data_IF_888112078429
#
_entry.id   IF_888112078429
#
_cell.length_a   1.000
_cell.length_b   1.000
_cell.length_c   1.000
_cell.angle_alpha   90.00
_cell.angle_beta   90.00
_cell.angle_gamma   90.00
#
_symmetry.space_group_name_H-M   'P 1'
#
loop_
_entity.id
_entity.type
_entity.pdbx_description
1 polymer ?
#
# COMPACT_ATOMS: atom_id res chain seq x y z
N UNK A 1 -12.28 10.09 -18.84
CA UNK A 1 -10.80 10.56 -18.79
C UNK A 1 -9.77 9.17 -19.44
N UNK A 2 -8.97 9.71 -20.37
CA UNK A 2 -8.74 8.78 -21.34
C UNK A 2 -8.12 7.73 -20.92
N UNK A 3 -7.61 7.77 -19.85
CA UNK A 3 -6.56 6.68 -19.27
C UNK A 3 -7.47 5.48 -18.46
N UNK A 4 -8.51 6.15 -18.04
CA UNK A 4 -9.72 5.35 -17.38
C UNK A 4 -10.65 4.89 -18.10
N UNK A 5 -11.26 5.59 -19.96
CA UNK A 5 -11.83 4.70 -20.51
C UNK A 5 -11.46 3.81 -21.20
N UNK A 6 -9.83 3.95 -21.62
CA UNK A 6 -9.20 2.80 -22.34
C UNK A 6 -9.15 1.86 -21.54
N UNK A 7 -8.63 1.88 -19.72
CA UNK A 7 -8.22 0.43 -19.87
C UNK A 7 -9.57 -0.06 -18.52
N UNK A 8 -10.10 0.70 -18.23
CA UNK A 8 -11.48 0.35 -17.27
C UNK A 8 -10.90 0.55 -15.58
N UNK A 9 -9.86 0.79 -15.71
CA UNK A 9 -9.63 1.07 -14.10
C UNK A 9 -10.18 2.37 -13.66
N UNK A 10 -10.99 2.38 -12.88
CA UNK A 10 -11.66 4.04 -11.89
C UNK A 10 -10.36 4.42 -10.89
N UNK A 11 -10.20 5.50 -11.74
CA UNK A 11 -9.19 6.70 -11.57
C UNK A 11 -9.88 7.95 -10.81
N UNK A 12 -11.27 7.50 -10.12
CA UNK A 12 -11.97 8.98 -9.62
C UNK A 12 -11.02 9.44 -8.32
N UNK A 13 -10.98 8.72 -6.94
CA UNK A 13 -10.13 9.07 -6.29
C UNK A 13 -8.40 9.10 -6.42
N UNK A 14 -7.70 8.64 -7.52
CA UNK A 14 -6.43 9.10 -8.06
C UNK A 14 -6.44 10.81 -8.52
N UNK A 15 -7.58 10.85 -9.55
CA UNK A 15 -7.59 12.72 -9.32
C UNK A 15 -7.39 13.21 -8.22
N UNK A 16 -7.38 12.93 -7.03
CA UNK A 16 -7.25 13.97 -5.53
C UNK A 16 -5.50 14.21 -5.64
N UNK A 17 -4.71 13.95 -6.39
CA UNK A 17 -3.21 13.97 -6.61
C UNK A 17 -3.32 15.18 -7.38
N UNK A 18 -4.38 15.55 -8.32
CA UNK A 18 -4.32 16.61 -9.11
C UNK A 18 -4.56 17.89 -8.01
N UNK A 19 -5.65 17.46 -7.21
CA UNK A 19 -6.25 18.99 -6.15
C UNK A 19 -5.81 19.32 -4.75
N UNK A 20 -4.76 18.12 -4.31
CA UNK A 20 -4.78 18.02 -3.39
C UNK A 20 -2.95 18.16 -2.87
N UNK A 21 -3.02 19.65 -2.54
CA UNK A 21 -1.31 19.96 -2.00
C UNK A 21 -0.82 19.52 -0.78
N UNK A 22 0.69 19.67 -0.68
CA UNK A 22 1.38 18.47 0.53
C UNK A 22 1.80 17.16 0.16
N UNK A 23 2.71 16.52 0.90
CA UNK A 23 3.18 15.40 0.81
C UNK A 23 2.69 14.39 1.81
N UNK A 24 1.79 13.23 1.48
CA UNK A 24 1.57 12.21 2.18
C UNK A 24 2.33 11.60 3.19
N UNK A 25 2.44 11.35 4.30
CA UNK A 25 3.13 10.30 4.83
C UNK A 25 2.33 9.53 4.73
N UNK A 26 3.01 8.78 5.13
CA UNK A 26 2.70 6.31 5.53
C UNK A 26 3.63 6.26 6.67
N UNK A 27 2.81 5.83 7.38
CA UNK A 27 2.70 5.14 8.91
C UNK A 27 2.70 3.72 8.82
N UNK A 28 3.80 2.67 8.68
CA UNK A 28 3.94 1.43 8.13
C UNK A 28 3.77 0.65 9.54
N UNK A 29 3.08 -0.55 10.28
CA UNK A 29 3.22 -1.25 11.34
C UNK A 29 3.05 -2.60 10.56
N UNK A 30 3.85 -3.65 11.29
CA UNK A 30 4.01 -4.91 10.60
C UNK A 30 3.65 -5.89 11.97
N UNK A 31 3.02 -6.75 11.69
CA UNK A 31 2.74 -7.83 13.31
C UNK A 31 3.28 -9.24 12.30
N UNK A 32 4.10 -10.30 12.73
CA UNK A 32 4.20 -11.69 12.45
C UNK A 32 3.44 -12.45 12.94
N UNK A 33 2.53 -13.34 12.63
CA UNK A 33 2.09 -14.62 13.25
C UNK A 33 2.59 -16.12 12.84
N UNK A 34 3.05 -16.57 13.86
CA UNK A 34 4.04 -17.75 12.97
C UNK A 34 3.22 -19.49 13.32
N UNK A 35 2.22 -19.04 14.37
CA UNK A 35 1.52 -20.24 14.39
C UNK A 35 0.19 -20.31 12.83
N UNK A 36 -0.40 -19.08 12.94
CA UNK A 36 -0.96 -18.66 11.44
C UNK A 36 -0.32 -18.36 9.90
N UNK A 37 0.71 -18.58 10.27
CA UNK A 37 1.69 -18.16 9.07
C UNK A 37 0.89 -17.09 8.18
N UNK A 38 1.12 -16.09 9.21
CA UNK A 38 0.48 -14.61 8.33
C UNK A 38 1.39 -13.46 8.91
N UNK A 39 1.68 -12.44 7.71
CA UNK A 39 2.25 -11.39 7.88
C UNK A 39 1.27 -10.04 7.72
N UNK A 40 0.32 -9.38 8.76
CA UNK A 40 0.35 -8.10 8.69
C UNK A 40 0.52 -6.98 8.74
N UNK A 41 0.44 -6.37 7.46
CA UNK A 41 0.57 -4.57 7.08
C UNK A 41 0.07 -3.84 7.23
N UNK A 42 -0.35 -2.76 8.28
CA UNK A 42 -1.18 -2.16 8.86
C UNK A 42 -0.12 -0.98 7.69
N UNK A 43 -0.98 -0.41 7.26
CA UNK A 43 -0.61 1.25 6.39
C UNK A 43 -1.43 2.30 6.89
N UNK A 44 -0.92 3.13 7.55
CA UNK A 44 -1.63 4.55 7.97
C UNK A 44 -0.96 5.38 6.94
N UNK A 45 -2.04 6.44 6.19
CA UNK A 45 -1.32 7.56 5.35
C UNK A 45 -2.55 8.72 6.05
N UNK A 46 -1.52 9.88 5.57
CA UNK A 46 -1.99 11.53 6.27
C UNK A 46 -1.32 12.37 5.76
N UNK A 47 -1.60 13.36 5.52
CA UNK A 47 -1.12 14.65 4.74
C UNK A 47 -1.46 15.97 5.74
N UNK A 48 -0.75 16.58 6.14
CA UNK A 48 -0.70 17.79 6.87
C UNK A 48 -1.37 18.99 6.22
N UNK A 49 -2.14 19.84 6.79
CA UNK A 49 -3.03 21.01 6.46
C UNK A 49 -1.96 21.64 5.69
N UNK A 50 -2.13 22.29 4.43
CA UNK A 50 -0.96 23.70 4.12
C UNK A 50 -1.35 24.87 3.76
N UNK A 51 -0.70 25.49 3.50
CA UNK A 51 -1.63 27.39 3.65
C UNK A 51 -2.87 27.44 3.23
N UNK A 52 -2.99 26.88 2.11
CA UNK A 52 -3.71 26.95 0.51
C UNK A 52 -4.89 26.08 0.89
N UNK A 53 -4.56 25.24 1.76
CA UNK A 53 -5.69 23.34 2.10
C UNK A 53 -5.77 23.20 3.09
N UNK A 54 -6.73 23.67 4.36
CA UNK A 54 -6.90 22.90 5.58
C UNK A 54 -7.21 21.85 5.42
N UNK A 55 -8.65 21.58 4.70
CA UNK A 55 -8.84 20.04 4.63
C UNK A 55 -8.07 19.46 3.86
N UNK A 56 -8.03 17.59 4.19
CA UNK A 56 -6.98 17.15 3.43
C UNK A 56 -8.10 15.40 3.58
N UNK A 57 -8.20 14.57 2.58
CA UNK A 57 -8.30 13.26 2.03
C UNK A 57 -7.40 12.42 2.06
N UNK A 58 -8.08 11.18 2.20
CA UNK A 58 -7.19 10.10 2.10
C UNK A 58 -7.16 9.62 0.39
N UNK A 59 -5.45 9.86 -0.13
CA UNK A 59 -4.87 9.63 -1.42
C UNK A 59 -5.59 8.03 -2.08
N UNK A 60 -5.41 7.87 -3.08
CA UNK A 60 -5.14 6.47 -3.78
C UNK A 60 -3.74 6.27 -4.22
N UNK A 61 -2.87 5.48 -3.36
CA UNK A 61 -1.60 5.84 -3.25
C UNK A 61 -1.09 4.19 -3.62
N UNK A 62 -0.55 3.81 -4.92
CA UNK A 62 -0.19 2.58 -4.89
C UNK A 62 1.55 2.40 -4.48
N UNK A 63 1.31 1.21 -3.36
CA UNK A 63 1.70 0.86 -2.76
C UNK A 63 2.68 -0.41 -3.21
N UNK A 64 4.31 -0.15 -3.86
CA UNK A 64 4.79 -1.46 -3.87
C UNK A 64 5.87 -1.42 -2.86
N UNK A 65 5.17 -3.57 -2.52
CA UNK A 65 6.12 -3.91 -1.57
C UNK A 65 6.61 -5.29 -2.33
N UNK A 66 7.67 -5.90 -1.72
CA UNK A 66 7.70 -7.00 -1.86
C UNK A 66 8.63 -7.91 -0.64
N UNK A 67 8.45 -8.80 0.09
CA UNK A 67 8.50 -9.59 1.55
C UNK A 67 9.49 -10.73 0.71
N UNK A 68 10.77 -10.50 1.37
CA UNK A 68 11.61 -11.38 1.91
C UNK A 68 11.86 -12.38 2.54
N UNK A 69 12.16 -13.89 2.32
CA UNK A 69 13.21 -14.79 3.35
C UNK A 69 14.16 -14.72 3.76
N UNK A 70 14.31 -15.66 5.10
CA UNK A 70 16.20 -15.17 5.44
C UNK A 70 17.43 -15.59 4.42
N UNK A 71 16.73 -16.08 3.56
CA UNK A 71 17.66 -16.24 2.30
C UNK A 71 17.94 -15.33 1.61
N UNK A 72 17.05 -14.49 1.53
CA UNK A 72 16.41 -13.13 0.11
C UNK A 72 16.03 -13.66 -0.42
N UNK A 73 14.89 -14.86 -0.65
CA UNK A 73 14.25 -14.97 -1.97
C UNK A 73 12.95 -14.03 -1.29
N UNK A 74 12.33 -14.09 -2.49
CA UNK A 74 11.04 -13.25 -2.39
C UNK A 74 9.99 -14.38 -1.94
N UNK A 75 8.54 -13.73 -1.08
CA UNK A 75 7.53 -14.73 -0.73
C UNK A 75 6.59 -13.92 -1.68
N UNK A 76 5.69 -14.93 -1.71
CA UNK A 76 4.10 -14.42 -2.61
C UNK A 76 3.76 -13.91 -1.62
N UNK A 77 2.93 -13.07 -2.39
CA UNK A 77 1.68 -12.07 -1.62
C UNK A 77 0.57 -13.02 -1.64
N UNK A 78 0.06 -13.32 -0.94
CA UNK A 78 -1.34 -14.23 -0.63
C UNK A 78 -2.64 -13.56 -0.07
N UNK A 79 -3.67 -13.09 -0.58
CA UNK A 79 -4.82 -12.69 0.92
C UNK A 79 -5.91 -13.53 0.16
N UNK A 80 -6.32 -13.61 1.00
CA UNK A 80 -7.86 -14.78 0.97
C UNK A 80 -7.33 -15.68 -0.20
N UNK A 81 -6.48 -16.82 0.08
CA UNK A 81 -6.24 -17.44 -0.63
C UNK A 81 -5.50 -17.06 -2.23
N UNK A 82 -6.10 -15.93 -2.80
CA UNK A 82 -5.27 -15.20 -4.26
C UNK A 82 -4.05 -14.43 -4.20
N UNK A 83 -3.54 -14.89 -4.99
CA UNK A 83 -2.09 -14.29 -5.54
C UNK A 83 -2.43 -12.98 -6.12
N UNK A 84 -1.76 -11.61 -5.27
CA UNK A 84 -1.68 -10.35 -5.41
C UNK A 84 -0.66 -9.58 -5.97
N UNK A 85 -1.25 -8.58 -6.72
CA UNK A 85 0.00 -7.59 -7.46
C UNK A 85 1.15 -7.13 -6.25
N UNK A 86 2.32 -7.06 -6.57
CA UNK A 86 2.88 -6.19 -5.28
C UNK A 86 2.93 -4.79 -5.34
N UNK A 87 1.94 -4.42 -5.78
CA UNK A 87 1.35 -2.59 -5.63
C UNK A 87 0.31 -2.89 -5.29
N UNK A 88 0.06 -2.65 -3.07
CA UNK A 88 -0.74 -2.36 -3.00
C UNK A 88 -1.62 -1.21 -3.22
N UNK A 89 -2.81 -0.75 -3.60
CA UNK A 89 -4.09 -0.03 -3.62
C UNK A 89 -4.46 0.57 -2.26
N UNK A 90 -3.52 1.67 -1.19
CA UNK A 90 -3.64 1.85 -0.17
C UNK A 90 -5.01 3.30 -0.60
N UNK A 91 -6.25 3.50 0.36
CA UNK A 91 -7.04 4.20 -0.65
C UNK A 91 -7.84 4.68 0.35
N UNK A 92 -7.86 4.14 2.12
CA UNK A 92 -8.25 5.03 3.25
C UNK A 92 -6.71 5.33 3.83
N UNK A 93 -7.92 6.26 5.33
CA UNK A 93 -6.50 6.53 6.09
C UNK A 93 -5.93 5.59 6.66
N UNK A 94 -6.44 4.01 6.93
CA UNK A 94 -5.92 3.27 7.79
C UNK A 94 -6.35 2.18 7.03
N UNK A 95 -5.37 1.15 6.34
CA UNK A 95 -5.72 -0.33 5.77
C UNK A 95 -4.72 -1.39 6.32
N UNK A 96 -5.18 -2.60 6.39
CA UNK A 96 -4.58 -3.62 6.93
C UNK A 96 -4.45 -4.82 5.76
N UNK A 97 -3.68 -5.20 5.18
CA UNK A 97 -2.92 -6.33 4.31
C UNK A 97 -2.72 -7.36 5.52
N UNK A 98 -3.19 -8.65 5.07
CA UNK A 98 -2.91 -9.72 5.93
C UNK A 98 -2.21 -10.48 5.00
N UNK A 99 -1.21 -11.27 4.99
CA UNK A 99 -0.44 -12.14 3.79
C UNK A 99 -0.61 -13.66 4.19
N UNK A 100 -0.82 -14.43 3.84
CA UNK A 100 -0.57 -16.01 3.77
C UNK A 100 0.23 -16.64 3.47
N UNK A 101 0.68 -17.69 4.35
CA UNK A 101 1.29 -18.75 3.32
C UNK A 101 2.79 -17.99 4.33
N UNK A 102 2.97 -16.80 5.26
CA UNK A 102 4.45 -16.81 5.35
C UNK A 102 5.34 -17.60 6.50
N UNK A 103 5.99 -18.16 6.04
CA UNK A 103 6.50 -19.53 6.74
C UNK A 103 7.28 -18.84 7.55
N UNK A 104 7.76 -17.87 7.43
CA UNK A 104 8.94 -17.32 8.94
C UNK A 104 8.59 -16.15 8.55
N UNK A 105 8.97 -15.25 9.64
CA UNK A 105 9.25 -13.82 9.63
C UNK A 105 9.71 -13.20 8.35
N UNK A 106 8.70 -12.04 7.76
CA UNK A 106 9.85 -11.90 6.75
C UNK A 106 10.63 -10.22 6.49
N UNK A 107 11.37 -9.90 5.80
CA UNK A 107 11.60 -8.90 5.85
C UNK A 107 11.58 -7.44 4.43
N UNK A 108 10.20 -6.84 5.01
CA UNK A 108 10.02 -6.15 3.97
C UNK A 108 10.65 -5.30 3.35
N UNK A 109 10.18 -5.06 1.77
CA UNK A 109 10.99 -4.10 1.14
C UNK A 109 9.58 -3.16 0.69
N UNK A 110 9.52 -1.83 1.29
CA UNK A 110 8.52 -0.83 1.44
C UNK A 110 8.80 0.42 0.14
N UNK A 111 7.52 0.86 -0.77
CA UNK A 111 7.65 2.10 -1.38
C UNK A 111 8.55 1.78 -2.71
N UNK A 112 8.78 0.39 -3.29
CA UNK A 112 9.93 0.14 -3.79
C UNK A 112 10.07 1.36 -5.30
N UNK A 113 11.12 1.56 -5.90
CA UNK A 113 11.16 2.52 -7.52
C UNK A 113 10.15 3.75 -6.80
N UNK A 114 10.18 3.79 -5.77
CA UNK A 114 9.38 5.37 -4.87
C UNK A 114 7.96 5.44 -5.30
N UNK A 115 7.24 4.08 -5.20
CA UNK A 115 6.46 4.05 -6.13
C UNK A 115 4.65 5.20 -6.29
N UNK A 116 5.05 6.57 -5.05
CA UNK A 116 4.46 6.98 -5.27
C UNK A 116 5.18 8.19 -4.48
N UNK A 117 4.67 9.84 -4.42
CA UNK A 117 6.22 10.32 -3.79
C UNK A 117 5.18 11.29 -2.73
#
# INVERSE_FOLDING_TARGET
SAMEDATGVDLKQFRLWYSQSGTPTLRVNSEYNAEAKTYALTVEQFTEATQDQAEKQALHIPFDIELYDSKGQTIPLIINGESVHNVLDIKQDKQTFVFENVVEQPVPSLLREFSAP
#
